data_IF_760081512624
#
_entry.id   IF_760081512624
#
_cell.length_a   1.000
_cell.length_b   1.000
_cell.length_c   1.000
_cell.angle_alpha   90.00
_cell.angle_beta   90.00
_cell.angle_gamma   90.00
#
_symmetry.space_group_name_H-M   'P 1'
#
loop_
_entity.id
_entity.type
_entity.pdbx_description
1 polymer ?
#
# COMPACT_ATOMS: atom_id res chain seq x y z
N UNK A 1 20.90 -31.08 -9.16
CA UNK A 1 19.32 -32.14 -9.46
C UNK A 1 18.91 -31.24 -8.48
N UNK A 2 19.06 -30.63 -7.26
CA UNK A 2 18.41 -29.78 -6.49
C UNK A 2 17.68 -28.22 -7.08
N UNK A 3 18.22 -27.75 -7.72
CA UNK A 3 17.98 -26.43 -8.85
C UNK A 3 17.15 -26.72 -9.65
N UNK A 4 17.14 -28.03 -10.06
CA UNK A 4 15.92 -28.12 -11.44
C UNK A 4 14.23 -28.51 -10.51
N UNK A 5 14.75 -29.29 -9.10
CA UNK A 5 13.24 -29.67 -8.25
C UNK A 5 12.57 -28.29 -8.06
N UNK A 6 13.68 -27.37 -7.43
CA UNK A 6 13.13 -26.06 -7.46
C UNK A 6 12.56 -25.16 -8.38
N UNK A 7 13.10 -25.23 -9.30
CA UNK A 7 12.61 -24.63 -10.13
C UNK A 7 11.16 -24.75 -11.11
N UNK A 8 11.05 -26.43 -10.68
CA UNK A 8 9.45 -27.25 -11.02
C UNK A 8 8.47 -26.88 -9.54
N UNK A 9 9.01 -26.78 -8.75
CA UNK A 9 8.05 -26.78 -7.61
C UNK A 9 7.83 -25.11 -7.41
N UNK A 10 7.96 -24.01 -8.79
CA UNK A 10 7.87 -22.62 -8.96
C UNK A 10 6.74 -22.68 -9.49
N UNK A 11 5.10 -22.62 -9.32
CA UNK A 11 4.00 -22.26 -10.57
C UNK A 11 4.58 -21.27 -11.27
N UNK A 12 4.17 -21.90 -12.61
CA UNK A 12 4.09 -21.34 -14.01
C UNK A 12 4.12 -19.68 -14.13
N UNK A 13 3.19 -19.23 -13.92
CA UNK A 13 2.75 -17.66 -13.52
C UNK A 13 4.13 -16.80 -13.05
N UNK A 14 4.92 -17.39 -12.40
CA UNK A 14 5.99 -16.92 -11.80
C UNK A 14 7.17 -17.30 -12.13
N UNK A 15 7.39 -18.19 -12.92
CA UNK A 15 8.91 -18.66 -13.62
C UNK A 15 9.59 -17.75 -14.55
N UNK A 16 8.61 -16.80 -15.13
CA UNK A 16 9.27 -16.03 -16.22
C UNK A 16 9.83 -14.92 -15.23
N UNK A 17 9.13 -14.42 -14.39
CA UNK A 17 9.58 -12.99 -13.85
C UNK A 17 10.99 -13.22 -12.46
N UNK A 18 11.26 -14.49 -12.07
CA UNK A 18 12.39 -14.68 -11.49
C UNK A 18 13.56 -15.01 -12.22
N UNK A 19 14.88 -14.24 -12.25
CA UNK A 19 15.60 -14.06 -12.70
C UNK A 19 16.47 -15.26 -12.59
N UNK A 20 17.02 -15.55 -13.76
CA UNK A 20 18.13 -16.91 -14.23
C UNK A 20 18.90 -17.22 -12.91
N UNK A 21 19.18 -18.14 -12.14
CA UNK A 21 20.51 -18.54 -11.63
C UNK A 21 21.14 -19.77 -12.03
N UNK A 22 22.45 -20.26 -11.74
CA UNK A 22 23.00 -21.38 -12.21
C UNK A 22 23.39 -22.42 -11.48
N UNK A 23 22.86 -21.84 -10.07
CA UNK A 23 22.75 -22.88 -8.40
C UNK A 23 21.47 -22.88 -7.50
N UNK A 24 21.48 -23.94 -6.86
CA UNK A 24 20.44 -23.35 -5.62
C UNK A 24 20.25 -22.05 -4.75
N UNK A 25 21.22 -21.60 -4.94
CA UNK A 25 21.12 -20.73 -3.80
C UNK A 25 21.24 -19.36 -4.05
N UNK A 26 21.69 -19.04 -5.28
CA UNK A 26 21.41 -17.90 -6.30
C UNK A 26 19.91 -17.93 -6.65
N UNK A 27 19.37 -19.04 -7.10
CA UNK A 27 17.89 -19.08 -7.11
C UNK A 27 17.22 -18.80 -6.20
N UNK A 28 17.17 -19.73 -4.89
CA UNK A 28 16.83 -18.94 -3.28
C UNK A 28 16.80 -17.10 -3.49
N UNK A 29 17.99 -16.67 -3.65
CA UNK A 29 18.01 -15.42 -3.45
C UNK A 29 16.98 -14.90 -4.39
N UNK A 30 17.32 -15.15 -5.84
CA UNK A 30 16.72 -14.63 -6.96
C UNK A 30 15.01 -14.18 -6.83
N UNK A 31 14.41 -15.47 -5.99
CA UNK A 31 13.16 -15.63 -5.47
C UNK A 31 12.88 -14.79 -4.52
N UNK A 32 13.77 -14.65 -3.75
CA UNK A 32 13.70 -13.59 -2.18
C UNK A 32 13.84 -11.86 -2.81
N UNK A 33 14.54 -11.35 -3.54
CA UNK A 33 14.58 -10.72 -3.97
C UNK A 33 13.70 -10.24 -4.99
N UNK A 34 12.62 -11.10 -5.93
CA UNK A 34 11.44 -10.98 -7.19
C UNK A 34 10.18 -10.32 -5.74
N UNK A 35 10.34 -11.37 -4.67
CA UNK A 35 9.09 -10.90 -3.53
C UNK A 35 9.15 -9.93 -2.90
N UNK A 36 10.29 -9.24 -2.54
CA UNK A 36 10.86 -8.33 -1.91
C UNK A 36 10.55 -6.53 -2.62
N UNK A 37 10.76 -7.10 -4.10
CA UNK A 37 10.83 -5.38 -5.12
C UNK A 37 9.46 -5.77 -5.43
N UNK A 38 8.49 -6.79 -5.71
CA UNK A 38 7.61 -6.81 -5.83
C UNK A 38 6.17 -6.20 -4.95
N UNK A 39 6.71 -6.71 -3.27
CA UNK A 39 6.17 -5.79 -2.10
C UNK A 39 6.43 -4.41 -2.05
N UNK A 40 7.61 -4.19 -2.41
CA UNK A 40 7.91 -2.30 -2.21
C UNK A 40 6.67 -2.07 -3.25
N UNK A 41 7.14 -2.13 -4.25
CA UNK A 41 6.26 -1.79 -6.00
C UNK A 41 5.29 -1.68 -5.25
N UNK A 42 4.31 -2.68 -4.51
CA UNK A 42 3.12 -3.04 -4.70
C UNK A 42 2.41 -1.78 -3.07
N UNK A 43 3.71 -1.66 -2.40
CA UNK A 43 3.60 -0.79 -1.63
C UNK A 43 3.66 1.06 -1.91
N UNK A 44 4.52 1.28 -2.76
CA UNK A 44 4.74 2.74 -3.59
C UNK A 44 3.32 2.61 -4.07
N UNK A 45 2.90 1.67 -4.72
CA UNK A 45 1.00 1.96 -5.72
C UNK A 45 0.08 2.31 -4.83
N UNK A 46 0.02 1.70 -3.51
CA UNK A 46 -0.88 1.88 -2.67
C UNK A 46 -1.01 3.33 -2.05
N UNK A 47 1.00 3.44 -1.41
CA UNK A 47 0.52 5.22 -0.92
C UNK A 47 0.34 5.75 -2.08
N UNK A 48 0.74 5.73 -3.64
CA UNK A 48 0.16 6.71 -4.27
C UNK A 48 -0.92 6.90 -4.34
N UNK A 49 -1.90 5.91 -4.36
CA UNK A 49 -3.36 5.73 -4.76
C UNK A 49 -3.98 6.43 -3.24
N UNK A 50 -3.30 5.87 -2.14
CA UNK A 50 -3.59 7.04 -0.90
C UNK A 50 -3.64 8.80 -1.12
N UNK A 51 -2.40 8.53 -1.27
CA UNK A 51 -1.80 10.19 -1.52
C UNK A 51 -2.74 11.10 -2.51
N UNK A 52 -2.69 10.85 -3.80
CA UNK A 52 -3.76 10.76 -4.62
C UNK A 52 -5.09 10.83 -4.74
N UNK A 53 -5.78 10.33 -3.68
CA UNK A 53 -7.01 10.29 -3.62
C UNK A 53 -7.86 11.86 -3.14
N UNK A 54 -8.72 11.78 -3.93
CA UNK A 54 -9.55 13.26 -3.73
C UNK A 54 -11.36 12.92 -3.46
N UNK A 55 -11.90 13.61 -2.31
CA UNK A 55 -12.93 13.09 -1.97
C UNK A 55 -13.95 14.42 -3.10
N UNK A 56 -14.60 13.82 -4.19
CA UNK A 56 -15.83 14.38 -5.07
C UNK A 56 -16.62 15.02 -4.80
N UNK A 57 -16.77 15.04 -3.96
CA UNK A 57 -18.79 15.82 -3.22
C UNK A 57 -19.43 14.75 -3.99
N UNK A 58 -19.18 13.55 -4.76
CA UNK A 58 -20.55 13.16 -4.70
C UNK A 58 -20.78 11.98 -4.71
N UNK A 59 -20.47 11.28 -3.18
CA UNK A 59 -20.75 10.43 -2.87
C UNK A 59 -20.95 10.63 -0.68
N UNK A 60 -20.66 9.44 0.16
CA UNK A 60 -20.84 9.03 0.97
C UNK A 60 -19.18 9.49 1.48
N UNK A 61 -19.20 10.60 2.28
CA UNK A 61 -17.67 10.81 3.11
C UNK A 61 -17.45 9.48 4.03
N UNK A 62 -18.10 8.54 4.43
CA UNK A 62 -18.03 7.65 5.37
C UNK A 62 -17.24 6.15 4.68
N UNK A 63 -17.95 6.15 3.47
CA UNK A 63 -17.18 5.29 2.77
C UNK A 63 -15.66 5.59 1.75
N UNK A 64 -15.98 6.72 1.69
CA UNK A 64 -14.45 7.48 1.22
C UNK A 64 -13.26 6.80 2.77
N UNK A 65 -13.74 7.74 3.71
CA UNK A 65 -12.97 7.40 5.35
C UNK A 65 -12.31 5.51 5.01
N UNK A 66 -13.44 5.09 5.00
CA UNK A 66 -13.35 3.78 4.74
C UNK A 66 -12.30 3.25 4.19
N UNK A 67 -12.46 3.49 2.86
CA UNK A 67 -11.40 3.27 1.96
C UNK A 67 -10.40 3.90 2.31
N UNK A 68 -9.88 5.27 2.65
CA UNK A 68 -8.77 5.17 3.26
C UNK A 68 -8.20 4.64 4.07
N UNK A 69 -8.42 4.17 4.95
CA UNK A 69 -8.30 3.17 5.97
C UNK A 69 -8.02 1.99 5.98
N UNK A 70 -8.78 1.30 4.94
CA UNK A 70 -8.31 -0.17 4.15
C UNK A 70 -6.97 0.17 3.34
N UNK A 71 -6.52 1.34 2.54
CA UNK A 71 -5.49 1.44 2.03
C UNK A 71 -4.28 1.06 3.14
N UNK A 72 -4.52 1.60 4.32
CA UNK A 72 -3.45 2.12 5.16
C UNK A 72 -3.23 0.47 5.57
N UNK A 73 -4.53 -0.08 5.93
CA UNK A 73 -4.65 -1.23 6.66
C UNK A 73 -3.85 -1.89 6.04
N UNK A 74 -3.71 -2.08 4.30
CA UNK A 74 -2.75 -3.04 3.46
C UNK A 74 -1.20 -2.23 3.41
N UNK A 75 -1.22 -1.14 3.78
CA UNK A 75 0.52 -0.69 3.69
C UNK A 75 0.76 -1.07 5.46
N UNK A 76 0.11 -1.07 6.39
CA UNK A 76 0.27 -1.86 7.55
C UNK A 76 0.95 -3.16 7.15
N UNK A 77 0.26 -3.99 6.72
CA UNK A 77 0.69 -5.66 6.19
C UNK A 77 1.73 -5.55 5.66
N UNK A 78 2.19 -4.48 4.89
CA UNK A 78 3.48 -4.17 3.99
C UNK A 78 4.78 -4.00 5.02
N UNK A 79 4.58 -3.63 5.84
CA UNK A 79 5.55 -2.94 7.39
C UNK A 79 5.65 -1.39 6.81
N UNK A 80 4.62 -1.18 6.36
CA UNK A 80 4.50 0.32 6.00
C UNK A 80 3.70 1.25 6.67
N UNK A 81 3.61 1.74 8.04
CA UNK A 81 2.95 2.23 8.87
C UNK A 81 2.68 3.22 8.68
N UNK A 82 1.38 3.71 8.91
CA UNK A 82 1.45 5.19 8.97
C UNK A 82 0.79 5.74 10.06
N UNK A 83 0.94 7.07 10.79
CA UNK A 83 -0.06 7.08 12.21
C UNK A 83 -0.72 7.84 12.35
N UNK A 84 -2.17 7.45 13.01
CA UNK A 84 -3.45 7.44 13.00
C UNK A 84 -3.39 8.99 12.77
N UNK A 85 -2.75 10.11 13.69
CA UNK A 85 -2.49 11.77 13.25
C UNK A 85 -2.08 12.20 11.85
N UNK A 86 -1.52 11.18 10.77
CA UNK A 86 -0.94 11.25 9.80
C UNK A 86 -2.11 11.23 9.08
N UNK A 87 -2.33 9.63 9.13
CA UNK A 87 -3.99 9.51 8.80
C UNK A 87 -5.57 10.17 8.66
N UNK A 88 -5.31 10.76 9.78
CA UNK A 88 -6.73 12.11 9.52
C UNK A 88 -6.05 13.41 9.22
N UNK A 89 -4.54 13.77 9.32
CA UNK A 89 -4.56 14.83 8.14
C UNK A 89 -4.78 14.52 6.48
N UNK A 90 -4.26 13.30 5.89
CA UNK A 90 -4.66 12.97 4.81
C UNK A 90 -6.05 12.93 4.76
N UNK A 91 -6.97 12.57 5.37
CA UNK A 91 -8.17 13.05 4.99
C UNK A 91 -8.84 14.19 5.19
N UNK A 92 -8.16 15.16 5.97
CA UNK A 92 -8.56 16.27 5.74
C UNK A 92 -7.99 16.88 4.71
N UNK A 93 -7.00 16.89 4.25
CA UNK A 93 -6.46 17.65 3.21
C UNK A 93 -7.05 17.35 2.03
N UNK A 94 -7.47 15.70 1.78
CA UNK A 94 -8.27 15.38 0.43
C UNK A 94 -9.64 15.72 -0.13
N UNK A 95 -10.16 16.06 1.44
CA UNK A 95 -11.74 16.45 1.31
C UNK A 95 -11.60 18.23 0.70
N UNK A 96 -12.57 18.42 -0.13
CA UNK A 96 -12.67 19.74 -1.01
C UNK A 96 -13.12 21.06 -0.10
N UNK A 97 -12.25 22.05 -0.53
CA UNK A 97 -12.34 23.10 0.35
C UNK A 97 -13.71 23.67 0.66
N UNK A 98 -14.56 23.22 -0.20
CA UNK A 98 -16.29 23.83 0.49
C UNK A 98 -16.64 22.87 1.48
N UNK A 99 -16.04 21.82 1.69
CA UNK A 99 -15.98 21.25 3.14
C UNK A 99 -15.46 21.98 4.57
N UNK A 100 -15.29 23.62 4.42
CA UNK A 100 -14.32 23.86 5.37
C UNK A 100 -14.70 23.55 6.69
N UNK A 101 -15.66 23.98 6.89
CA UNK A 101 -16.91 23.37 8.42
C UNK A 101 -16.24 22.19 8.63
N UNK A 102 -16.36 21.53 8.25
CA UNK A 102 -16.07 19.95 8.65
C UNK A 102 -14.03 20.36 9.25
N UNK A 103 -13.57 20.66 8.27
CA UNK A 103 -12.02 21.30 8.78
C UNK A 103 -11.68 21.62 9.94
N UNK A 104 -13.07 22.96 10.05
CA UNK A 104 -12.27 23.86 10.98
C UNK A 104 -13.22 23.20 12.73
N UNK A 105 -14.31 22.16 12.40
CA UNK A 105 -14.93 21.91 13.70
C UNK A 105 -13.99 20.41 14.23
N UNK A 106 -13.04 19.91 12.89
CA UNK A 106 -12.04 18.94 13.84
C UNK A 106 -10.90 20.11 14.68
N UNK A 107 -10.57 20.95 14.09
CA UNK A 107 -9.44 21.71 14.97
C UNK A 107 -9.75 22.45 16.07
N UNK A 108 -11.41 22.64 16.09
CA UNK A 108 -11.57 23.18 17.70
C UNK A 108 -12.27 22.40 19.18
N UNK A 109 -12.21 21.11 18.24
CA UNK A 109 -12.22 20.01 19.45
C UNK A 109 -10.21 19.44 19.58
N UNK A 110 -9.91 19.57 18.94
CA UNK A 110 -8.12 19.70 19.32
C UNK A 110 -7.75 20.95 20.58
N UNK A 111 -8.95 22.02 20.61
CA UNK A 111 -8.44 22.36 21.44
C UNK A 111 -9.15 23.19 23.28
N UNK A 112 -9.88 21.74 22.94
CA UNK A 112 -10.56 21.34 24.39
C UNK A 112 -9.34 19.90 25.08
#
# INVERSE_FOLDING_TARGET
MCLMIMKRSVPEVFRGSISESQNAKGFLDAIKQYFTSNEKANANSLLTKLISMRYKSKGNIREYIMEMFNLTSKLKTLKLELSDDLLVHLVLISIPTHFGQFKVSYNTQKDK
#
